data_IF_489012676734
#
_entry.id   IF_489012676734
#
_cell.length_a   1.000
_cell.length_b   1.000
_cell.length_c   1.000
_cell.angle_alpha   90.00
_cell.angle_beta   90.00
_cell.angle_gamma   90.00
#
_symmetry.space_group_name_H-M   'P 1'
#
loop_
_entity.id
_entity.type
_entity.pdbx_description
1 polymer ?
#
# COMPACT_ATOMS: atom_id res chain seq x y z
N UNK A 1 8.83 17.50 -9.11
CA UNK A 1 10.10 16.36 -8.53
C UNK A 1 9.49 15.00 -9.04
N UNK A 2 10.65 13.96 -9.03
CA UNK A 2 10.13 12.65 -9.29
C UNK A 2 11.00 11.93 -8.24
N UNK A 3 10.41 11.19 -6.94
CA UNK A 3 10.90 10.59 -5.99
C UNK A 3 10.70 9.16 -6.51
N UNK A 4 12.55 8.63 -6.61
CA UNK A 4 12.64 7.38 -6.66
C UNK A 4 13.59 6.63 -6.25
N UNK A 5 13.63 6.06 -4.83
CA UNK A 5 14.30 5.84 -4.06
C UNK A 5 14.54 4.41 -3.90
N UNK A 6 15.27 3.74 -4.41
CA UNK A 6 15.83 1.97 -4.31
C UNK A 6 15.06 1.52 -3.23
N UNK A 7 15.21 -0.23 -3.78
CA UNK A 7 14.33 -0.94 -2.84
C UNK A 7 14.94 -0.92 -1.27
N UNK A 8 16.26 -0.41 -1.34
CA UNK A 8 17.10 -0.78 -0.02
C UNK A 8 16.79 0.17 0.98
N UNK A 9 16.26 1.82 0.12
CA UNK A 9 15.94 2.83 1.31
C UNK A 9 14.46 2.96 1.68
N UNK A 10 13.64 2.14 0.91
CA UNK A 10 12.41 2.36 1.44
C UNK A 10 12.22 0.84 2.04
N UNK A 11 13.26 -0.36 2.30
CA UNK A 11 13.05 -1.51 2.80
C UNK A 11 14.54 -1.97 3.12
N UNK A 12 15.65 -1.37 4.47
CA UNK A 12 15.73 -1.44 4.59
C UNK A 12 16.59 -2.92 5.65
N UNK A 13 15.74 -3.55 6.11
CA UNK A 13 15.53 -4.46 6.74
C UNK A 13 15.05 -6.05 6.03
N UNK A 14 15.60 -7.28 6.52
CA UNK A 14 14.98 -8.74 5.78
C UNK A 14 13.43 -8.64 6.12
N UNK A 15 12.57 -9.17 4.96
CA UNK A 15 11.13 -9.55 5.06
C UNK A 15 10.72 -9.71 6.32
N UNK A 16 11.49 -10.53 6.83
CA UNK A 16 11.11 -11.04 8.70
C UNK A 16 11.01 -10.28 9.80
N UNK A 17 11.68 -8.87 9.09
CA UNK A 17 11.83 -8.50 10.37
C UNK A 17 11.09 -6.70 10.28
N UNK A 18 10.45 -6.75 8.85
CA UNK A 18 9.13 -5.90 8.68
C UNK A 18 8.13 -6.02 9.38
N UNK A 19 7.52 -4.70 9.89
CA UNK A 19 6.09 -4.51 10.71
C UNK A 19 5.51 -4.60 9.83
N UNK A 20 4.23 -5.72 9.81
CA UNK A 20 3.44 -6.06 8.95
C UNK A 20 2.14 -4.99 9.22
N UNK A 21 1.79 -5.06 8.08
CA UNK A 21 0.35 -4.02 7.52
C UNK A 21 -0.45 -5.08 6.43
N UNK A 22 -1.66 -5.78 7.05
CA UNK A 22 -2.78 -6.17 6.19
C UNK A 22 -3.99 -5.14 6.04
N UNK A 23 -4.35 -5.35 5.01
CA UNK A 23 -5.47 -4.61 4.54
C UNK A 23 -6.94 -5.56 5.04
N UNK A 24 -7.84 -4.62 4.65
CA UNK A 24 -9.16 -5.07 5.84
C UNK A 24 -9.70 -6.50 5.05
N UNK A 25 -9.95 -7.28 5.56
CA UNK A 25 -10.18 -8.47 5.05
C UNK A 25 -11.24 -8.67 4.16
N UNK A 26 -12.58 -8.19 4.74
CA UNK A 26 -13.62 -7.87 3.48
C UNK A 26 -13.41 -6.73 2.62
N UNK A 27 -12.29 -6.22 2.06
CA UNK A 27 -12.25 -5.63 1.02
C UNK A 27 -10.66 -6.54 0.39
N UNK A 28 -10.17 -7.44 0.94
CA UNK A 28 -8.99 -7.99 0.97
C UNK A 28 -9.17 -9.68 0.58
N UNK A 29 -10.28 -9.96 0.58
CA UNK A 29 -10.48 -11.45 0.38
C UNK A 29 -11.63 -11.53 -0.91
N UNK A 30 -11.82 -10.94 -1.23
CA UNK A 30 -12.64 -10.83 -2.84
C UNK A 30 -12.03 -10.17 -4.19
N UNK A 31 -12.68 -10.57 -5.07
CA UNK A 31 -12.48 -10.06 -6.71
C UNK A 31 -10.72 -10.55 -6.59
N UNK A 32 -10.25 -9.32 -6.89
CA UNK A 32 -8.33 -8.88 -7.04
C UNK A 32 -7.56 -9.59 -5.97
N UNK A 33 -8.26 -9.43 -4.58
CA UNK A 33 -7.74 -9.59 -3.41
C UNK A 33 -7.91 -11.04 -3.31
N UNK A 34 -9.08 -11.50 -3.43
CA UNK A 34 -9.10 -13.70 -3.48
C UNK A 34 -8.22 -14.14 -4.44
N UNK A 35 -7.64 -13.33 -5.67
CA UNK A 35 -6.77 -13.66 -6.78
C UNK A 35 -5.10 -13.44 -6.31
N UNK A 36 -4.82 -12.48 -5.94
CA UNK A 36 -3.61 -11.75 -5.67
C UNK A 36 -3.55 -11.93 -4.13
N UNK A 37 -3.43 -12.45 -3.19
CA UNK A 37 -3.25 -12.86 -2.31
C UNK A 37 -2.16 -12.41 -1.82
N UNK A 38 -2.23 -11.22 -0.76
CA UNK A 38 -1.17 -10.64 0.01
C UNK A 38 -1.18 -9.16 -0.65
N UNK A 39 -1.68 -9.12 -1.97
CA UNK A 39 -0.96 -7.77 -3.15
C UNK A 39 -1.62 -6.85 -1.71
N UNK A 40 -2.77 -6.47 -1.55
CA UNK A 40 -3.24 -5.40 -0.75
C UNK A 40 -2.70 -5.11 0.43
N UNK A 41 -2.26 -5.89 0.76
CA UNK A 41 -1.09 -5.85 2.36
C UNK A 41 -0.08 -5.16 1.75
N UNK A 42 0.60 -5.56 0.79
CA UNK A 42 1.89 -4.94 0.30
C UNK A 42 1.62 -3.62 0.00
N UNK A 43 0.30 -3.43 -0.63
CA UNK A 43 -0.44 -1.94 -1.26
C UNK A 43 -0.60 -1.35 0.22
N UNK A 44 -0.66 -1.55 1.24
CA UNK A 44 -1.10 -0.72 2.28
C UNK A 44 0.21 -0.25 3.12
N UNK A 45 1.29 -1.06 2.97
CA UNK A 45 2.58 -0.66 3.61
C UNK A 45 3.21 -0.01 2.69
N UNK A 46 3.28 -0.02 1.27
CA UNK A 46 3.76 0.90 0.44
C UNK A 46 3.68 2.09 0.61
N UNK A 47 1.63 2.32 0.78
CA UNK A 47 1.31 3.70 0.26
C UNK A 47 1.79 4.38 1.67
N UNK A 48 1.83 3.88 2.74
CA UNK A 48 1.50 4.13 3.94
C UNK A 48 2.99 5.05 3.90
N UNK A 49 3.89 4.22 3.89
CA UNK A 49 5.62 4.40 3.95
C UNK A 49 5.51 5.73 3.08
N UNK A 50 4.85 6.10 1.79
CA UNK A 50 5.18 6.95 1.05
C UNK A 50 4.32 8.51 1.44
N UNK A 51 3.43 7.88 1.95
CA UNK A 51 2.60 9.20 2.92
C UNK A 51 3.25 10.32 4.29
N UNK A 52 4.10 8.71 4.94
CA UNK A 52 5.31 9.54 5.74
C UNK A 52 6.11 9.99 5.59
N UNK A 53 7.04 9.68 4.13
CA UNK A 53 7.92 10.10 4.06
C UNK A 53 7.68 11.59 2.94
N UNK A 54 6.97 11.41 1.95
CA UNK A 54 6.50 12.66 1.26
C UNK A 54 5.30 14.01 2.14
N UNK A 55 4.23 13.29 3.29
CA UNK A 55 3.44 13.90 3.85
C UNK A 55 2.82 14.77 2.44
N UNK A 56 2.14 14.17 2.09
CA UNK A 56 1.30 15.32 0.77
C UNK A 56 -0.26 15.54 1.16
N UNK A 57 -0.58 16.56 1.22
CA UNK A 57 -1.80 17.79 1.63
C UNK A 57 -3.03 16.59 0.53
N UNK A 58 -2.50 16.06 -0.43
CA UNK A 58 -3.58 15.48 -1.43
C UNK A 58 -2.85 14.31 -2.09
N UNK A 59 -3.32 13.48 -2.14
CA UNK A 59 -2.97 12.36 -3.10
C UNK A 59 -4.31 12.02 -4.03
N UNK A 60 -3.67 11.35 -5.29
CA UNK A 60 -4.66 11.03 -6.31
C UNK A 60 -4.33 9.26 -6.96
N UNK A 61 -5.81 9.05 -6.78
CA UNK A 61 -5.67 7.49 -7.31
C UNK A 61 -6.22 7.36 -8.11
N UNK A 62 -6.59 6.53 -9.59
CA UNK A 62 -7.11 6.17 -10.66
C UNK A 62 -8.58 5.25 -10.12
N UNK A 63 -9.70 5.19 -10.29
CA UNK A 63 -11.11 4.76 -10.46
C UNK A 63 -10.83 3.49 -10.92
N UNK A 64 -10.16 3.04 -12.05
CA UNK A 64 -10.13 1.70 -12.42
C UNK A 64 -9.50 0.87 -10.85
N UNK A 65 -8.76 1.17 -10.56
CA UNK A 65 -8.01 -0.05 -9.44
C UNK A 65 -9.64 0.46 -8.45
N UNK A 66 -10.75 0.31 -8.20
CA UNK A 66 -11.83 0.60 -7.18
C UNK A 66 -11.66 0.11 -5.85
N UNK A 67 -10.89 -1.35 -5.94
CA UNK A 67 -10.46 -2.09 -4.84
C UNK A 67 -9.93 -1.65 -3.92
N UNK A 68 -8.34 -1.12 -4.60
CA UNK A 68 -7.65 -0.58 -4.43
C UNK A 68 -7.88 1.04 -2.92
N UNK A 69 -8.31 1.58 -4.14
CA UNK A 69 -8.88 3.02 -3.76
C UNK A 69 -9.69 3.06 -2.43
N UNK A 70 -10.92 2.44 -2.14
CA UNK A 70 -11.64 1.79 -1.21
C UNK A 70 -10.38 1.67 -0.01
N UNK A 71 -9.48 0.68 0.06
CA UNK A 71 -8.64 0.26 1.10
C UNK A 71 -7.82 1.38 1.34
N UNK A 72 -7.50 2.41 0.64
CA UNK A 72 -6.58 3.26 0.56
C UNK A 72 -7.26 4.43 1.57
N UNK A 73 -8.24 4.98 1.31
CA UNK A 73 -9.61 5.55 1.72
C UNK A 73 -9.62 5.35 2.73
N UNK A 74 -10.08 3.73 3.20
CA UNK A 74 -9.76 3.26 4.96
C UNK A 74 -8.59 3.49 5.43
N UNK A 75 -7.57 3.83 4.79
CA UNK A 75 -6.24 3.32 5.66
C UNK A 75 -5.94 5.01 6.49
N UNK A 76 -6.53 5.68 5.49
CA UNK A 76 -6.66 7.77 5.95
C UNK A 76 -7.54 7.48 6.85
#
# INVERSE_FOLDING_TARGET
AVFLPKVSEMYPYEAEQRLKLYAPTFLSSSLEGAVRKGHFDGVVQVVLRLFHLINPTRAYFGKKDAQQLLIIQHLV
#
